data_IF_394135549348
#
_entry.id   IF_394135549348
#
_cell.length_a   1.000
_cell.length_b   1.000
_cell.length_c   1.000
_cell.angle_alpha   90.00
_cell.angle_beta   90.00
_cell.angle_gamma   90.00
#
_symmetry.space_group_name_H-M   'P 1'
#
loop_
_entity.id
_entity.type
_entity.pdbx_description
1 polymer ?
#
# COMPACT_ATOMS: atom_id res chain seq x y z
N UNK A 1 -8.23 -0.34 -12.64
CA UNK A 1 -7.19 -0.08 -11.50
C UNK A 1 -7.63 -1.45 -9.78
N UNK A 2 -6.93 -2.20 -9.94
CA UNK A 2 -7.15 -3.50 -8.73
C UNK A 2 -6.24 -2.94 -7.53
N UNK A 3 -5.10 -2.76 -7.89
CA UNK A 3 -3.91 -2.63 -6.50
C UNK A 3 -3.67 -0.82 -6.44
N UNK A 4 -4.08 -0.25 -5.42
CA UNK A 4 -3.41 0.78 -4.57
C UNK A 4 -2.82 0.51 -3.35
N UNK A 5 -1.62 -0.16 -3.08
CA UNK A 5 -0.78 0.12 -2.04
C UNK A 5 -0.01 1.38 -1.63
N UNK A 6 -0.30 1.68 -0.37
CA UNK A 6 0.26 3.05 0.32
C UNK A 6 1.35 2.55 1.17
N UNK A 7 2.46 3.13 0.91
CA UNK A 7 3.66 2.71 1.81
C UNK A 7 4.36 3.92 2.73
N UNK A 8 4.94 3.60 4.05
CA UNK A 8 5.50 4.18 4.81
C UNK A 8 6.53 4.97 4.33
N UNK A 9 7.48 4.29 3.59
CA UNK A 9 8.51 4.18 3.17
C UNK A 9 9.04 4.39 1.34
N UNK A 10 10.30 4.76 0.87
CA UNK A 10 10.43 4.30 -0.62
C UNK A 10 10.60 2.96 -0.57
N UNK A 11 10.17 2.17 -1.71
CA UNK A 11 10.73 0.73 -2.04
C UNK A 11 11.37 1.21 -3.11
N UNK A 12 12.72 1.22 -2.76
CA UNK A 12 13.81 1.69 -3.87
C UNK A 12 13.65 0.77 -5.24
N UNK A 13 13.94 2.13 -6.33
CA UNK A 13 13.42 1.56 -7.52
C UNK A 13 14.03 0.31 -8.10
N UNK A 14 15.03 0.00 -8.21
CA UNK A 14 15.90 -0.64 -8.23
C UNK A 14 15.93 -2.23 -7.67
N UNK A 15 15.29 -1.92 -6.22
CA UNK A 15 14.92 -3.28 -5.74
C UNK A 15 13.86 -3.63 -6.29
N UNK A 16 12.79 -3.15 -6.10
CA UNK A 16 11.43 -2.88 -6.82
C UNK A 16 11.38 -4.16 -8.11
N UNK A 17 11.85 -2.98 -8.97
CA UNK A 17 12.20 -3.24 -10.30
C UNK A 17 12.56 -5.17 -10.69
N UNK A 18 14.15 -5.15 -9.57
CA UNK A 18 14.42 -6.29 -9.83
C UNK A 18 13.62 -7.45 -8.95
N UNK A 19 12.60 -7.35 -8.03
CA UNK A 19 11.56 -7.50 -7.11
C UNK A 19 10.59 -7.98 -8.14
N UNK A 20 10.01 -7.45 -8.77
CA UNK A 20 9.25 -7.71 -9.55
C UNK A 20 9.61 -8.83 -10.93
N UNK A 21 10.80 -8.46 -11.57
CA UNK A 21 11.29 -9.25 -12.52
C UNK A 21 11.64 -10.50 -12.37
N UNK A 22 12.11 -11.38 -10.75
CA UNK A 22 13.15 -12.17 -10.26
C UNK A 22 11.55 -13.17 -10.04
N UNK A 23 11.02 -12.91 -9.18
CA UNK A 23 9.38 -13.38 -9.03
C UNK A 23 8.42 -13.30 -9.50
N UNK A 24 8.08 -12.36 -10.42
CA UNK A 24 7.19 -12.21 -10.93
C UNK A 24 6.98 -12.16 -12.72
N UNK A 25 8.35 -12.64 -13.43
CA UNK A 25 8.66 -12.06 -14.78
C UNK A 25 8.33 -10.83 -15.33
N UNK A 26 8.10 -9.88 -14.79
CA UNK A 26 7.41 -8.56 -15.07
C UNK A 26 9.00 -7.31 -15.52
N UNK A 27 9.11 -7.25 -16.46
CA UNK A 27 10.64 -6.53 -17.30
C UNK A 27 10.55 -5.34 -16.28
N UNK A 28 11.54 -5.14 -16.09
CA UNK A 28 11.92 -3.60 -15.26
C UNK A 28 11.65 -2.12 -16.12
N UNK A 29 11.11 -2.57 -17.49
CA UNK A 29 11.08 -1.26 -18.26
C UNK A 29 9.57 -1.39 -18.20
N UNK A 30 8.96 -2.14 -17.55
CA UNK A 30 7.40 -2.32 -17.80
C UNK A 30 7.16 -1.28 -15.90
N UNK A 31 8.24 -1.03 -15.03
CA UNK A 31 7.70 -0.83 -13.82
C UNK A 31 8.34 0.74 -13.87
N UNK A 32 7.29 1.95 -13.91
CA UNK A 32 7.41 3.03 -13.96
C UNK A 32 7.41 3.85 -12.30
N UNK A 33 8.68 4.23 -12.05
CA UNK A 33 8.55 5.72 -10.68
C UNK A 33 9.27 7.06 -11.12
N UNK A 34 7.63 7.66 -10.44
CA UNK A 34 7.54 9.12 -10.93
C UNK A 34 6.53 9.35 -10.91
N UNK A 35 6.03 10.75 -11.30
CA UNK A 35 4.88 11.04 -11.12
C UNK A 35 4.10 11.17 -12.36
N UNK A 36 2.84 10.68 -12.35
CA UNK A 36 2.12 10.18 -14.25
C UNK A 36 2.12 11.57 -14.61
N UNK A 37 2.25 12.78 -14.14
CA UNK A 37 2.50 14.25 -14.78
C UNK A 37 3.67 13.97 -15.44
N UNK A 38 5.01 13.66 -15.06
CA UNK A 38 6.08 13.47 -15.89
C UNK A 38 6.51 12.54 -16.77
N UNK A 39 5.33 11.90 -17.47
CA UNK A 39 5.75 10.61 -17.50
C UNK A 39 4.79 10.77 -19.59
N UNK A 40 5.84 10.81 -20.18
CA UNK A 40 5.54 10.93 -22.00
C UNK A 40 4.48 10.28 -22.12
N UNK A 41 3.34 11.39 -23.08
CA UNK A 41 1.98 10.72 -23.25
C UNK A 41 2.52 9.11 -24.21
N UNK A 42 3.22 8.70 -24.65
CA UNK A 42 3.41 7.80 -25.92
C UNK A 42 4.37 6.99 -25.40
N UNK A 43 4.82 6.91 -24.53
CA UNK A 43 5.68 5.30 -23.61
C UNK A 43 4.08 4.79 -23.11
N UNK A 44 4.78 3.37 -23.33
CA UNK A 44 3.60 1.69 -23.34
C UNK A 44 3.33 2.11 -21.92
N UNK A 45 1.98 1.90 -21.54
CA UNK A 45 1.77 2.18 -20.35
C UNK A 45 2.27 0.90 -19.72
N UNK A 46 2.85 0.87 -18.02
CA UNK A 46 3.67 0.47 -17.35
C UNK A 46 2.02 -0.53 -16.33
N UNK A 47 3.31 -1.77 -16.48
CA UNK A 47 2.16 -3.10 -15.46
C UNK A 47 2.26 -2.64 -14.34
N UNK A 48 3.16 -1.96 -13.22
CA UNK A 48 2.91 -1.14 -12.00
C UNK A 48 3.56 0.03 -12.39
N UNK A 49 3.16 0.38 -11.36
CA UNK A 49 3.40 2.67 -11.12
C UNK A 49 3.62 2.46 -9.65
N UNK A 50 4.75 2.71 -9.07
CA UNK A 50 5.26 3.57 -7.86
C UNK A 50 5.54 5.11 -8.29
N UNK A 51 4.38 5.84 -7.37
CA UNK A 51 4.54 7.33 -7.32
C UNK A 51 4.97 7.71 -5.87
N UNK A 52 5.91 8.61 -5.91
CA UNK A 52 6.16 9.15 -4.87
C UNK A 52 5.30 10.25 -4.17
N UNK A 53 5.37 10.43 -2.76
CA UNK A 53 4.77 11.32 -1.90
C UNK A 53 4.89 12.57 -2.77
N UNK A 54 3.63 13.70 -2.59
CA UNK A 54 3.57 14.97 -2.79
C UNK A 54 4.31 16.20 -1.81
N UNK A 55 4.45 15.43 -0.59
CA UNK A 55 4.90 16.23 0.91
C UNK A 55 5.72 14.85 1.51
N UNK A 56 5.73 15.54 3.04
CA UNK A 56 6.10 14.64 3.59
C UNK A 56 5.28 13.73 4.91
N UNK A 57 4.33 13.24 3.60
CA UNK A 57 3.56 11.92 3.67
C UNK A 57 3.51 11.09 4.44
N UNK A 58 2.80 10.16 5.47
CA UNK A 58 3.01 9.13 6.72
C UNK A 58 2.49 8.29 5.74
N UNK A 59 1.41 7.78 4.65
CA UNK A 59 1.74 6.35 3.83
C UNK A 59 1.58 7.11 2.34
N UNK A 60 2.90 7.67 1.84
CA UNK A 60 2.52 8.59 0.53
C UNK A 60 2.96 7.77 -0.30
N UNK A 61 4.20 7.16 -0.39
CA UNK A 61 4.62 6.21 -1.54
C UNK A 61 3.22 5.08 -1.86
N UNK A 62 2.79 5.33 -3.31
CA UNK A 62 1.84 4.53 -3.90
C UNK A 62 2.14 3.72 -4.88
N UNK A 63 2.22 2.19 -5.15
CA UNK A 63 2.02 1.36 -5.60
C UNK A 63 0.53 1.67 -6.32
N UNK A 64 0.56 1.94 -7.75
CA UNK A 64 -0.72 0.94 -8.38
C UNK A 64 -0.52 0.29 -9.39
N UNK A 65 -1.44 -0.47 -9.80
CA UNK A 65 -1.73 -1.33 -10.63
C UNK A 65 -2.92 -2.22 -11.17
N UNK A 66 -3.05 -2.83 -12.17
CA UNK A 66 -4.46 -3.27 -12.78
C UNK A 66 -3.70 -4.07 -13.10
N UNK A 67 -5.20 -5.46 -14.15
CA UNK A 67 -5.42 -6.54 -14.23
C UNK A 67 -3.88 -7.57 -14.89
N UNK A 68 -3.32 -6.74 -15.44
CA UNK A 68 -1.78 -6.80 -16.05
C UNK A 68 -0.51 -7.57 -14.68
N UNK A 69 -0.84 -6.50 -13.49
CA UNK A 69 0.22 -6.67 -12.25
C UNK A 69 -0.64 -7.88 -11.60
N UNK A 70 -2.42 -8.70 -11.44
CA UNK A 70 -2.82 -9.32 -10.64
C UNK A 70 -2.49 -10.27 -11.59
N UNK A 71 -2.55 -10.72 -13.05
CA UNK A 71 -2.84 -12.09 -13.36
C UNK A 71 -0.46 -12.40 -13.96
N UNK A 72 0.02 -11.23 -13.46
CA UNK A 72 1.47 -11.64 -13.22
C UNK A 72 1.89 -11.87 -11.88
N UNK A 73 1.08 -11.44 -10.90
CA UNK A 73 1.50 -11.81 -9.37
C UNK A 73 0.45 -12.82 -8.94
N UNK A 74 -0.78 -13.76 -9.35
CA UNK A 74 -1.60 -14.37 -9.05
C UNK A 74 -1.98 -14.26 -7.49
N UNK A 75 -1.92 -12.60 -7.30
CA UNK A 75 -2.27 -11.97 -6.17
C UNK A 75 -3.13 -11.12 -5.72
N UNK A 76 -3.65 -11.18 -4.68
CA UNK A 76 -4.81 -10.05 -4.37
C UNK A 76 -3.98 -8.58 -3.66
N UNK A 77 -4.56 -7.87 -3.60
CA UNK A 77 -4.01 -6.28 -3.20
C UNK A 77 -3.32 -6.52 -1.73
N UNK A 78 -3.98 -6.76 -0.78
CA UNK A 78 -3.74 -7.78 0.26
C UNK A 78 -2.67 -8.19 0.26
N UNK A 79 -2.51 -9.71 -0.35
CA UNK A 79 -1.49 -10.73 -0.13
C UNK A 79 -0.11 -10.06 -1.11
N UNK A 80 0.14 -9.36 -2.03
CA UNK A 80 1.01 -8.10 -2.95
C UNK A 80 1.51 -6.94 -1.51
N UNK A 81 0.72 -6.50 -0.66
CA UNK A 81 1.24 -5.43 0.13
C UNK A 81 2.04 -6.64 1.28
N UNK A 82 1.57 -7.36 1.63
CA UNK A 82 2.01 -8.55 2.54
C UNK A 82 3.83 -9.28 2.07
N UNK A 83 3.34 -9.22 0.54
CA UNK A 83 5.03 -9.93 0.33
C UNK A 83 5.75 -8.79 0.13
N UNK A 84 5.38 -7.50 -0.39
CA UNK A 84 6.30 -6.40 -0.52
C UNK A 84 6.50 -5.84 0.88
N UNK A 85 5.74 -5.74 1.71
CA UNK A 85 6.28 -5.40 3.09
C UNK A 85 7.11 -6.19 3.75
N UNK A 86 7.31 -7.29 4.10
CA UNK A 86 8.03 -8.52 4.13
C UNK A 86 9.28 -8.27 3.86
N UNK A 87 9.81 -8.23 1.97
CA UNK A 87 10.61 -8.27 1.24
C UNK A 87 11.40 -6.74 1.41
N UNK A 88 10.70 -5.68 1.94
CA UNK A 88 10.85 -4.90 2.01
C UNK A 88 11.78 -4.12 3.37
N UNK A 89 10.89 -4.93 4.46
CA UNK A 89 11.05 -4.42 5.48
C UNK A 89 10.10 -3.04 5.94
N UNK A 90 9.52 -2.97 5.00
CA UNK A 90 7.93 -1.44 5.06
C UNK A 90 6.74 -1.96 5.90
N UNK A 91 5.60 -0.90 6.35
CA UNK A 91 5.01 -1.00 6.44
C UNK A 91 4.03 -0.27 5.21
N UNK A 92 2.85 -0.79 5.50
CA UNK A 92 1.58 -0.66 3.81
C UNK A 92 0.12 -0.60 4.14
N UNK A 93 -0.54 0.46 3.67
CA UNK A 93 -1.71 0.65 3.97
C UNK A 93 -2.83 -0.13 2.61
N UNK A 94 -2.84 -0.54 2.80
CA UNK A 94 -4.39 -1.37 1.46
C UNK A 94 -6.18 -0.97 1.93
N UNK A 95 -6.50 -0.58 1.21
CA UNK A 95 -8.05 -0.29 1.56
C UNK A 95 -8.48 -1.73 1.67
N UNK A 96 -9.40 -1.51 3.22
CA UNK A 96 -9.81 -2.92 3.99
C UNK A 96 -11.26 -3.64 3.49
N UNK A 97 -11.80 -2.16 2.44
CA UNK A 97 -12.99 -2.84 1.49
C UNK A 97 -14.16 -2.28 2.34
N UNK A 98 -14.59 -1.20 3.08
CA UNK A 98 -15.46 -0.72 4.04
C UNK A 98 -15.70 0.74 3.00
N UNK A 99 -16.87 1.12 3.43
CA UNK A 99 -17.16 2.46 2.82
C UNK A 99 -16.63 3.55 3.86
N UNK A 100 -16.19 2.95 4.90
CA UNK A 100 -15.10 4.92 5.76
C UNK A 100 -14.17 4.77 5.32
N UNK A 101 -13.92 5.72 4.93
CA UNK A 101 -12.70 6.27 4.10
C UNK A 101 -10.93 6.67 5.46
N UNK A 102 -11.47 6.67 6.56
CA UNK A 102 -10.75 6.59 7.69
C UNK A 102 -10.04 5.48 8.04
N UNK A 103 -11.13 4.07 7.21
CA UNK A 103 -10.58 3.27 7.75
C UNK A 103 -9.69 2.14 7.11
N UNK A 104 -8.79 1.63 7.18
CA UNK A 104 -7.72 1.18 6.72
C UNK A 104 -7.16 0.02 7.04
N UNK A 105 -6.52 -1.20 6.13
CA UNK A 105 -5.80 -2.01 6.68
C UNK A 105 -4.15 -2.20 6.41
N UNK A 106 -3.83 -2.16 7.83
CA UNK A 106 -2.23 -2.03 7.97
C UNK A 106 -1.61 -3.56 7.81
N UNK A 107 -0.64 -3.51 6.77
CA UNK A 107 -0.10 -4.78 6.42
C UNK A 107 2.01 -4.24 7.23
N UNK A 108 2.12 -5.46 8.48
CA UNK A 108 3.53 -4.85 9.08
C UNK A 108 4.16 -5.05 8.51
N UNK A 109 5.50 -5.01 8.39
CA UNK A 109 7.01 -5.33 8.21
C UNK A 109 7.31 -6.91 7.94
N UNK A 110 6.49 -7.56 8.78
CA UNK A 110 6.34 -9.51 9.38
C UNK A 110 5.40 -9.56 8.45
N UNK A 111 4.36 -8.83 7.78
CA UNK A 111 3.21 -9.04 6.98
C UNK A 111 1.90 -9.28 7.41
N UNK A 112 2.36 -9.60 9.05
CA UNK A 112 0.95 -9.93 9.88
C UNK A 112 0.19 -8.02 9.35
N UNK A 113 -1.35 -8.51 9.81
CA UNK A 113 -2.11 -7.21 9.48
C UNK A 113 -3.31 -6.86 9.82
N UNK A 114 -3.87 -5.93 10.37
CA UNK A 114 -4.89 -5.66 11.03
C UNK A 114 -5.44 -4.25 10.92
N UNK A 115 -6.65 -4.13 10.92
CA UNK A 115 -7.65 -3.04 10.79
C UNK A 115 -7.21 -1.67 11.32
N UNK A 116 -7.53 -0.47 10.84
CA UNK A 116 -6.33 0.71 11.76
C UNK A 116 -7.45 1.79 10.99
N UNK A 117 -7.39 2.83 12.10
CA UNK A 117 -7.93 4.41 11.70
C UNK A 117 -6.98 5.19 11.48
N UNK A 118 -7.37 5.63 10.37
CA UNK A 118 -6.41 7.35 9.84
C UNK A 118 -6.85 8.41 10.84
N UNK A 119 -5.98 9.22 10.46
CA UNK A 119 -6.26 11.10 11.03
C UNK A 119 -7.21 11.40 9.96
N UNK A 120 -8.55 11.61 10.01
CA UNK A 120 -9.38 11.66 9.40
C UNK A 120 -8.90 13.95 8.71
N UNK A 121 -8.91 14.20 9.64
CA UNK A 121 -8.01 15.94 9.23
C UNK A 121 -6.72 15.96 8.32
N UNK A 122 -6.06 15.05 8.69
CA UNK A 122 -4.24 14.41 7.44
C UNK A 122 -5.10 13.88 6.25
N UNK A 123 -6.09 12.78 6.63
CA UNK A 123 -6.44 12.24 5.43
C UNK A 123 -7.03 12.72 3.93
N UNK A 124 -7.70 14.08 4.83
CA UNK A 124 -8.22 14.91 3.73
C UNK A 124 -7.29 15.98 2.90
N UNK A 125 -6.09 15.77 3.30
CA UNK A 125 -4.93 16.23 2.37
C UNK A 125 -4.09 15.29 1.88
N UNK A 126 -5.17 14.33 1.70
CA UNK A 126 -3.84 12.88 1.20
C UNK A 126 -3.30 12.07 2.20
N UNK A 127 -2.43 12.57 2.95
CA UNK A 127 -1.67 12.29 4.14
C UNK A 127 -2.44 11.53 5.23
N UNK A 128 -1.89 10.15 4.77
CA UNK A 128 -2.59 8.88 5.59
C UNK A 128 -1.51 8.42 6.78
N UNK A 129 -2.28 8.92 7.81
CA UNK A 129 -1.48 8.87 9.27
C UNK A 129 -2.49 8.01 10.62
N UNK A 130 -1.63 6.76 10.57
CA UNK A 130 -2.15 6.00 11.39
C UNK A 130 -2.22 6.22 13.13
N UNK A 131 -3.66 6.11 13.47
CA UNK A 131 -3.93 6.98 14.87
C UNK A 131 -3.88 5.58 15.32
N UNK A 132 -4.36 4.54 15.20
CA UNK A 132 -5.15 3.16 16.13
C UNK A 132 -5.10 1.90 15.40
N UNK A 133 -5.13 1.17 16.46
CA UNK A 133 -5.69 -0.20 15.49
C UNK A 133 -7.19 -0.68 16.03
N UNK A 134 -7.88 -1.19 15.57
CA UNK A 134 -8.96 -1.44 15.76
C UNK A 134 -9.20 -2.96 16.81
N UNK A 135 -7.51 -3.75 15.93
CA UNK A 135 -7.30 -5.39 16.79
C UNK A 135 -6.18 -5.02 16.79
N UNK A 136 -5.42 -5.80 17.67
CA UNK A 136 -4.01 -6.16 18.10
C UNK A 136 -3.25 -6.59 16.68
N UNK A 137 -2.64 -6.18 15.99
CA UNK A 137 -1.29 -6.85 14.98
C UNK A 137 -0.15 -7.37 15.68
N UNK A 138 0.15 -7.97 15.20
CA UNK A 138 1.06 -9.02 15.97
C UNK A 138 2.89 -8.19 15.23
N UNK A 139 2.64 -7.76 14.29
CA UNK A 139 4.10 -6.58 14.09
C UNK A 139 4.10 -4.82 14.27
N UNK A 140 2.91 -4.67 15.07
CA UNK A 140 2.82 -3.67 15.31
C UNK A 140 2.28 -3.65 16.99
N UNK A 141 3.04 -4.30 17.64
CA UNK A 141 2.89 -3.94 19.31
C UNK A 141 2.45 -2.86 20.22
N UNK A 142 3.47 -2.26 19.62
CA UNK A 142 3.01 -1.16 20.00
C UNK A 142 1.95 0.17 19.81
N UNK A 143 1.35 -0.26 18.37
CA UNK A 143 0.40 0.78 18.37
C UNK A 143 -0.91 0.63 19.33
N UNK A 144 -1.24 1.65 19.52
CA UNK A 144 -2.48 1.94 20.67
C UNK A 144 -4.15 1.20 20.07
N UNK A 145 -4.24 -0.20 20.54
CA UNK A 145 -5.77 -0.64 20.24
C UNK A 145 -6.69 0.05 21.14
N UNK A 146 -7.73 0.33 20.14
CA UNK A 146 -9.03 0.94 20.78
C UNK A 146 -10.19 0.68 19.89
N UNK A 147 -11.04 -0.52 20.84
CA UNK A 147 -11.57 -1.56 19.47
C UNK A 147 -12.81 -0.27 19.23
N UNK A 148 -13.67 -1.22 18.14
CA UNK A 148 -14.53 -0.37 17.59
C UNK A 148 -15.77 -0.51 18.19
N UNK A 149 -16.61 0.75 18.80
CA UNK A 149 -18.24 0.57 19.41
C UNK A 149 -18.81 -0.92 19.51
N UNK A 150 -19.65 -1.55 20.46
CA UNK A 150 -20.15 -2.83 19.91
C UNK A 150 -20.96 -2.87 19.12
N UNK A 151 -21.48 -1.26 18.60
CA UNK A 151 -22.65 -1.53 17.48
C UNK A 151 -21.71 -1.16 16.35
N UNK A 152 -20.25 -1.26 16.38
CA UNK A 152 -20.03 -0.96 14.70
C UNK A 152 -19.05 -2.61 14.49
N UNK A 153 -19.29 -3.27 15.15
CA UNK A 153 -18.02 -4.63 14.87
C UNK A 153 -18.82 -5.17 13.61
N UNK A 154 -20.07 -5.25 13.13
CA UNK A 154 -20.38 -6.19 12.71
C UNK A 154 -21.12 -5.37 11.25
N UNK A 155 -20.28 -4.51 10.53
CA UNK A 155 -20.14 -4.00 9.46
C UNK A 155 -19.28 -3.96 8.45
#
# INVERSE_FOLDING_TARGET
MRYQIHFEKELTTEALRRFLAEDYGISPDAVYVGRIEDRAVDDPRPVAMLNPPDEDEGFGWVLTGDTELADATGQGERELAATLARTFGVRALVNDGSIHPDRWLLVSTDGSSGRVITDEDAAADGDLRVVHALEPISGEPQLAVVPPPDWARDW
#
